data_IF_540294564144
#
_entry.id   IF_540294564144
#
_cell.length_a   1.000
_cell.length_b   1.000
_cell.length_c   1.000
_cell.angle_alpha   90.00
_cell.angle_beta   90.00
_cell.angle_gamma   90.00
#
_symmetry.space_group_name_H-M   'P 1'
#
loop_
_entity.id
_entity.type
_entity.pdbx_description
1 polymer ?
#
# COMPACT_ATOMS: atom_id res chain seq x y z
N UNK A 1 -33.35 -28.25 30.08
CA UNK A 1 -32.59 -28.35 29.51
C UNK A 1 -32.33 -27.18 28.40
N UNK A 2 -33.29 -26.62 28.48
CA UNK A 2 -33.36 -24.75 27.52
C UNK A 2 -31.71 -23.83 27.98
N UNK A 3 -31.79 -23.96 28.84
CA UNK A 3 -30.67 -22.61 29.70
C UNK A 3 -29.23 -23.52 29.24
N UNK A 4 -28.95 -24.32 29.22
CA UNK A 4 -27.68 -25.43 28.76
C UNK A 4 -27.31 -24.97 26.76
N UNK A 5 -28.24 -25.00 26.29
CA UNK A 5 -27.91 -24.65 24.67
C UNK A 5 -27.82 -23.13 24.34
N UNK A 6 -28.52 -22.25 25.06
CA UNK A 6 -28.50 -20.97 25.02
C UNK A 6 -26.82 -20.53 25.18
N UNK A 7 -26.44 -21.31 26.27
CA UNK A 7 -25.16 -20.69 26.95
C UNK A 7 -23.75 -20.86 25.98
N UNK A 8 -23.99 -22.18 25.11
CA UNK A 8 -23.44 -23.00 24.30
C UNK A 8 -23.43 -22.00 22.97
N UNK A 9 -24.68 -21.32 22.18
CA UNK A 9 -24.40 -21.01 20.99
C UNK A 9 -23.95 -19.64 21.17
N UNK A 10 -24.18 -18.63 22.59
CA UNK A 10 -23.22 -17.23 22.92
C UNK A 10 -22.23 -17.32 23.21
N UNK A 11 -21.29 -18.30 23.89
CA UNK A 11 -19.93 -18.80 23.38
C UNK A 11 -19.37 -19.12 22.10
N UNK A 12 -20.63 -19.31 21.56
CA UNK A 12 -19.94 -19.96 19.71
C UNK A 12 -19.68 -18.41 18.37
N UNK A 13 -20.64 -17.85 19.26
CA UNK A 13 -21.12 -16.27 18.04
C UNK A 13 -19.81 -15.20 18.99
N UNK A 14 -19.87 -15.70 20.12
CA UNK A 14 -18.16 -14.56 20.79
C UNK A 14 -17.06 -15.18 20.35
N UNK A 15 -16.58 -16.34 20.17
CA UNK A 15 -15.76 -16.97 19.80
C UNK A 15 -15.52 -16.19 18.25
N UNK A 16 -16.72 -16.39 17.33
CA UNK A 16 -16.47 -16.09 15.99
C UNK A 16 -16.55 -14.63 15.90
N UNK A 17 -17.04 -14.01 16.46
CA UNK A 17 -16.49 -12.74 16.64
C UNK A 17 -15.22 -12.05 17.01
N UNK A 18 -15.02 -12.69 18.11
CA UNK A 18 -13.56 -12.70 18.19
C UNK A 18 -12.37 -12.61 16.98
N UNK A 19 -12.81 -14.50 16.25
CA UNK A 19 -11.79 -15.04 15.39
C UNK A 19 -11.89 -13.49 14.38
N UNK A 20 -13.28 -13.05 13.73
CA UNK A 20 -13.08 -12.25 12.70
C UNK A 20 -12.59 -11.09 13.16
N UNK A 21 -12.68 -10.48 14.21
CA UNK A 21 -11.69 -9.34 14.47
C UNK A 21 -10.40 -9.40 15.03
N UNK A 22 -10.40 -10.43 15.36
CA UNK A 22 -8.09 -11.13 15.59
C UNK A 22 -7.87 -10.91 13.70
N UNK A 23 -8.21 -11.71 13.01
CA UNK A 23 -8.26 -11.30 11.32
C UNK A 23 -8.13 -10.13 10.34
N UNK A 24 -9.07 -9.54 10.99
CA UNK A 24 -9.08 -7.85 10.83
C UNK A 24 -7.75 -7.29 10.78
N UNK A 25 -6.64 -7.55 11.40
CA UNK A 25 -5.60 -7.23 12.37
C UNK A 25 -4.23 -7.50 11.79
N UNK A 26 -4.41 -8.89 10.59
CA UNK A 26 -3.19 -9.25 9.82
C UNK A 26 -3.31 -8.79 8.92
N UNK A 27 -3.38 -7.44 8.46
CA UNK A 27 -3.19 -6.40 7.66
C UNK A 27 -2.47 -6.64 6.47
N UNK A 28 -1.33 -6.99 6.78
CA UNK A 28 0.12 -6.75 5.88
C UNK A 28 -0.69 -8.43 5.02
N UNK A 29 -1.02 -9.04 5.38
CA UNK A 29 -1.40 -10.31 4.34
C UNK A 29 -3.12 -9.83 2.90
N UNK A 30 -3.45 -8.57 3.08
CA UNK A 30 -4.81 -7.79 2.32
C UNK A 30 -4.44 -7.77 1.21
N UNK A 31 -5.16 -8.36 0.60
CA UNK A 31 -4.65 -7.53 -1.18
C UNK A 31 -4.77 -6.37 -2.05
N UNK A 32 -4.88 -5.43 -0.80
CA UNK A 32 -5.27 -4.12 -1.02
C UNK A 32 -6.36 -3.34 -1.87
N UNK A 33 -6.72 -2.41 -2.24
CA UNK A 33 -7.72 -1.84 -3.09
C UNK A 33 -8.42 -2.58 -4.07
N UNK A 34 -9.61 -2.97 -4.59
CA UNK A 34 -9.91 -3.22 -5.80
C UNK A 34 -9.73 -2.55 -6.53
N UNK A 35 -9.70 -2.74 -8.39
CA UNK A 35 -9.46 -1.56 -9.19
C UNK A 35 -11.06 -1.51 -9.65
N UNK A 36 -11.02 -0.15 -9.07
CA UNK A 36 -12.60 0.66 -9.42
C UNK A 36 -12.74 0.62 -11.38
N UNK A 37 -14.25 0.50 -11.16
CA UNK A 37 -14.81 0.15 -12.65
C UNK A 37 -14.36 1.28 -13.75
N UNK A 38 -14.33 0.77 -14.73
CA UNK A 38 -13.36 1.63 -15.68
C UNK A 38 -12.20 2.31 -15.44
N UNK A 39 -11.36 1.83 -14.50
CA UNK A 39 -9.95 2.25 -14.34
C UNK A 39 -9.00 0.99 -14.99
N UNK A 40 -8.03 1.74 -15.40
CA UNK A 40 -6.91 0.77 -16.12
C UNK A 40 -5.70 0.68 -15.24
N UNK A 41 -5.44 -0.49 -15.02
CA UNK A 41 -4.23 -0.80 -13.85
C UNK A 41 -2.62 -0.28 -14.42
N UNK A 42 -1.80 0.43 -13.76
CA UNK A 42 -0.58 1.21 -14.05
C UNK A 42 -0.28 -0.19 -13.62
N UNK A 43 1.45 -0.17 -13.89
CA UNK A 43 2.49 -1.00 -13.25
C UNK A 43 3.16 -0.19 -11.89
N UNK A 44 3.77 -0.73 -10.91
CA UNK A 44 4.09 -0.25 -9.71
C UNK A 44 5.06 -1.68 -9.55
N UNK A 45 6.67 -0.89 -8.95
CA UNK A 45 7.28 -2.33 -8.20
C UNK A 45 6.46 -2.04 -6.68
N UNK A 46 6.68 -3.37 -6.05
CA UNK A 46 5.70 -3.40 -4.48
C UNK A 46 6.52 -4.61 -3.91
N UNK A 47 7.10 -4.24 -2.63
CA UNK A 47 7.40 -5.22 -1.62
C UNK A 47 7.08 -6.62 -1.74
N UNK A 48 7.28 -7.97 -1.46
CA UNK A 48 6.65 -8.96 -1.77
C UNK A 48 6.47 -9.06 -0.27
N UNK A 49 4.86 -9.73 -0.26
CA UNK A 49 4.25 -9.85 1.23
C UNK A 49 5.36 -10.69 1.67
N UNK A 50 5.50 -10.08 3.04
CA UNK A 50 6.40 -10.80 4.30
C UNK A 50 5.47 -11.18 5.60
N UNK A 51 5.67 -12.32 6.20
CA UNK A 51 4.98 -12.84 7.18
C UNK A 51 5.04 -12.09 8.48
N UNK A 52 6.31 -11.81 8.23
CA UNK A 52 6.96 -10.78 9.46
C UNK A 52 7.51 -9.77 8.93
N UNK A 53 7.36 -8.87 10.55
CA UNK A 53 8.00 -6.95 9.74
C UNK A 53 9.48 -7.48 9.62
N UNK A 54 9.46 -6.47 8.59
CA UNK A 54 11.35 -6.15 8.35
C UNK A 54 11.51 -5.69 8.98
N UNK A 55 12.44 -5.99 10.33
CA UNK A 55 13.13 -5.51 11.06
C UNK A 55 14.36 -4.35 10.23
N UNK A 56 14.03 -2.90 10.68
CA UNK A 56 15.43 -2.14 9.87
C UNK A 56 14.44 -0.76 9.07
N UNK A 57 13.41 -0.33 8.87
CA UNK A 57 13.44 0.99 7.78
C UNK A 57 14.58 1.86 7.99
N UNK A 58 15.36 1.84 6.27
CA UNK A 58 16.52 3.39 6.99
C UNK A 58 15.87 4.45 6.70
N UNK A 59 16.46 5.17 7.39
CA UNK A 59 16.33 6.26 7.98
C UNK A 59 16.15 7.88 6.87
N UNK A 60 16.17 7.16 5.62
CA UNK A 60 16.34 8.08 4.68
C UNK A 60 14.70 8.39 4.10
N UNK A 61 14.93 9.50 3.95
CA UNK A 61 13.22 10.59 3.28
C UNK A 61 13.05 10.36 1.71
N UNK A 62 12.28 9.99 1.24
CA UNK A 62 12.06 10.20 -0.54
C UNK A 62 12.11 11.79 -0.38
N UNK A 63 12.40 12.28 -1.35
CA UNK A 63 12.57 13.51 -2.03
C UNK A 63 11.39 13.83 -2.53
N UNK A 64 11.44 15.35 -2.51
CA UNK A 64 9.79 15.60 -3.46
C UNK A 64 10.18 15.16 -4.88
N UNK A 65 9.45 14.52 -5.54
CA UNK A 65 8.98 14.00 -6.51
C UNK A 65 7.71 14.40 -7.30
N UNK A 66 7.33 15.01 -8.31
CA UNK A 66 6.30 14.33 -9.41
C UNK A 66 5.40 13.22 -9.84
N UNK A 67 4.36 13.04 -9.45
CA UNK A 67 3.79 11.47 -9.80
C UNK A 67 3.19 12.03 -11.66
N UNK A 68 4.37 10.80 -12.29
CA UNK A 68 4.11 10.53 -13.63
C UNK A 68 3.50 9.87 -14.56
N UNK A 69 3.47 9.05 -15.41
CA UNK A 69 3.19 8.15 -16.01
C UNK A 69 4.27 7.89 -17.10
N UNK A 70 5.11 6.76 -17.08
CA UNK A 70 5.67 6.29 -18.69
C UNK A 70 5.33 5.19 -19.19
N UNK A 71 4.54 5.06 -20.74
CA UNK A 71 3.68 4.20 -20.77
C UNK A 71 2.64 3.23 -19.97
N UNK A 72 2.66 2.44 -19.49
CA UNK A 72 2.15 1.59 -18.57
C UNK A 72 2.54 1.70 -17.05
N UNK A 73 3.47 2.23 -16.94
CA UNK A 73 4.27 2.53 -15.50
C UNK A 73 3.70 4.20 -14.72
N UNK A 74 3.54 4.19 -13.54
CA UNK A 74 3.89 5.00 -12.96
C UNK A 74 5.22 5.18 -12.40
N UNK A 75 5.78 6.37 -12.51
CA UNK A 75 7.00 6.76 -12.46
C UNK A 75 7.22 7.94 -11.00
N UNK A 76 8.18 8.27 -10.59
CA UNK A 76 8.11 9.52 -10.04
C UNK A 76 9.19 10.15 -10.66
N UNK A 77 8.98 11.28 -10.59
CA UNK A 77 10.02 12.51 -11.64
C UNK A 77 11.18 13.51 -10.15
N UNK A 78 11.80 13.57 -10.10
CA UNK A 78 12.76 13.89 -9.16
C UNK A 78 11.99 15.74 -9.04
N UNK A 79 11.99 17.11 -8.45
CA UNK A 79 11.53 17.86 -8.55
C UNK A 79 12.93 18.72 -9.01
N UNK A 80 14.17 18.27 -8.21
CA UNK A 80 15.29 18.62 -8.72
C UNK A 80 15.95 18.68 -10.14
N UNK A 81 15.31 17.81 -11.03
CA UNK A 81 15.39 17.40 -12.30
C UNK A 81 16.51 15.98 -12.07
N UNK A 82 16.33 15.23 -12.88
CA UNK A 82 16.95 13.85 -13.29
C UNK A 82 16.19 13.18 -13.92
N UNK A 83 16.82 11.90 -14.09
CA UNK A 83 15.86 10.40 -14.21
C UNK A 83 15.08 10.62 -13.15
N UNK A 84 13.77 9.38 -13.67
CA UNK A 84 12.89 9.10 -13.05
C UNK A 84 13.33 8.34 -11.50
N UNK A 85 12.93 8.00 -10.69
CA UNK A 85 13.05 7.43 -9.48
C UNK A 85 12.42 6.12 -9.63
N UNK A 86 13.51 5.18 -9.55
CA UNK A 86 12.69 3.76 -9.51
C UNK A 86 11.96 3.63 -7.42
N UNK A 87 10.76 3.45 -7.59
CA UNK A 87 10.89 3.17 -6.21
C UNK A 87 10.00 1.97 -6.13
N UNK A 88 10.08 0.96 -4.62
CA UNK A 88 9.27 -0.32 -4.01
C UNK A 88 8.53 0.64 -3.42
N UNK A 89 7.17 0.10 -3.24
CA UNK A 89 6.12 0.28 -2.61
C UNK A 89 5.87 -0.43 -1.65
N UNK A 90 5.15 -0.46 -0.41
CA UNK A 90 4.85 -1.37 0.29
C UNK A 90 3.60 -2.62 -0.29
N UNK A 91 4.13 -3.37 0.19
CA UNK A 91 2.85 -4.37 -0.25
C UNK A 91 1.10 -4.18 -0.45
N UNK A 92 0.46 -4.16 -1.23
CA UNK A 92 -0.82 -4.13 -0.98
C UNK A 92 -1.08 -2.75 -1.72
N UNK A 93 -0.19 -2.01 -2.08
CA UNK A 93 0.17 -0.38 -2.73
C UNK A 93 -0.62 -0.55 -4.54
N UNK A 94 -1.32 0.32 -5.09
CA UNK A 94 -1.11 -0.17 -6.18
C UNK A 94 -1.73 1.16 -7.10
N UNK A 95 -1.86 1.51 -8.20
CA UNK A 95 -2.02 2.47 -9.51
C UNK A 95 -2.48 2.04 -10.57
N UNK A 96 -3.70 3.31 -10.68
CA UNK A 96 -4.33 3.06 -11.86
C UNK A 96 -4.28 4.38 -12.30
N UNK A 97 -5.06 4.20 -13.61
CA UNK A 97 -5.61 5.23 -14.19
C UNK A 97 -7.58 6.01 -14.51
N UNK A 98 -7.89 6.47 -13.80
CA UNK A 98 -9.24 6.85 -13.83
C UNK A 98 -9.32 8.06 -14.32
N UNK A 99 -10.51 8.14 -15.05
CA UNK A 99 -11.15 9.53 -15.60
C UNK A 99 -9.71 10.29 -16.25
N UNK A 100 -9.30 9.26 -17.02
CA UNK A 100 -7.60 9.90 -17.56
C UNK A 100 -6.44 10.60 -16.40
N UNK A 101 -6.80 10.33 -15.53
CA UNK A 101 -5.89 10.78 -14.59
C UNK A 101 -5.22 9.21 -13.74
N UNK A 102 -3.43 9.36 -13.72
CA UNK A 102 -3.24 8.39 -12.69
C UNK A 102 -3.17 8.62 -11.26
N UNK A 103 -3.59 7.27 -10.48
CA UNK A 103 -3.51 7.54 -9.45
C UNK A 103 -2.47 6.68 -8.59
N UNK A 104 -1.92 7.00 -7.37
CA UNK A 104 -1.30 5.86 -6.50
C UNK A 104 -2.02 5.50 -5.22
N UNK A 105 -2.49 4.41 -4.75
CA UNK A 105 -3.52 3.86 -3.71
C UNK A 105 -2.49 3.55 -3.02
N UNK A 106 -2.83 3.78 -1.67
CA UNK A 106 -2.07 3.16 -0.73
C UNK A 106 -3.01 1.57 -0.13
N UNK A 107 -2.76 0.37 0.46
CA UNK A 107 -3.19 -0.93 0.84
C UNK A 107 -4.79 -0.67 1.22
N UNK A 108 -4.91 0.71 2.12
CA UNK A 108 -6.46 0.93 3.00
C UNK A 108 -6.90 1.18 1.54
N UNK A 109 -6.72 1.70 0.35
CA UNK A 109 -7.58 2.82 -0.26
C UNK A 109 -7.31 4.01 -0.56
N UNK A 110 -6.72 4.82 0.74
CA UNK A 110 -6.18 6.15 0.40
C UNK A 110 -5.12 6.37 -1.21
N UNK A 111 -5.78 7.31 -1.79
CA UNK A 111 -5.04 7.98 -2.57
C UNK A 111 -4.16 8.77 -2.12
N UNK A 112 -2.46 8.32 -2.67
CA UNK A 112 -1.28 9.08 -1.40
C UNK A 112 -1.01 10.15 -3.10
N UNK A 113 -1.22 10.14 -4.31
CA UNK A 113 -0.97 11.20 -5.31
C UNK A 113 -1.75 10.65 -6.39
N UNK A 114 -1.79 11.65 -7.41
CA UNK A 114 -2.24 11.95 -8.63
C UNK A 114 -1.16 12.68 -9.71
N UNK A 115 -1.55 11.89 -10.69
CA UNK A 115 -0.65 12.61 -12.13
C UNK A 115 -0.04 14.09 -11.84
N UNK A 116 0.86 14.65 -11.58
CA UNK A 116 1.19 16.01 -11.59
C UNK A 116 1.00 16.61 -10.47
N UNK A 117 1.02 15.54 -8.98
CA UNK A 117 0.99 16.01 -7.57
C UNK A 117 2.72 15.91 -7.52
N UNK A 118 2.99 16.27 -6.22
CA UNK A 118 4.38 16.34 -5.78
C UNK A 118 4.23 15.91 -4.37
N UNK A 119 4.74 14.51 -4.35
CA UNK A 119 4.99 13.40 -2.79
C UNK A 119 5.97 13.37 -2.45
N UNK A 120 6.05 13.54 -1.14
CA UNK A 120 7.55 13.37 -0.23
C UNK A 120 7.39 12.96 1.33
N UNK A 121 8.40 13.17 1.34
CA UNK A 121 8.64 12.46 3.22
C UNK A 121 8.56 10.95 3.73
N UNK A 122 7.94 10.19 2.74
CA UNK A 122 7.88 9.07 3.02
C UNK A 122 9.63 7.99 3.29
N UNK A 123 9.24 7.88 4.41
CA UNK A 123 10.58 6.66 4.94
C UNK A 123 10.88 5.70 4.49
N UNK A 124 12.63 5.21 4.05
CA UNK A 124 12.83 4.11 3.22
C UNK A 124 14.24 4.35 2.92
N UNK A 125 14.71 3.42 2.13
CA UNK A 125 15.99 3.40 1.89
C UNK A 125 16.26 3.05 0.49
N UNK A 126 17.85 3.37 -0.11
CA UNK A 126 18.26 2.94 -1.22
C UNK A 126 18.68 1.38 -0.97
N UNK A 127 17.78 0.67 -1.82
CA UNK A 127 18.04 -0.59 -2.29
C UNK A 127 19.21 -1.04 -2.81
N UNK A 128 20.03 -2.51 -2.64
CA UNK A 128 21.05 -2.89 -3.49
C UNK A 128 20.69 -3.47 -5.40
N UNK A 129 19.53 -2.57 -5.48
CA UNK A 129 19.01 -2.76 -6.83
C UNK A 129 18.62 -1.10 -7.13
N UNK A 130 19.55 -0.27 -6.26
CA UNK A 130 19.12 1.04 -7.17
C UNK A 130 17.91 1.90 -6.43
N UNK A 131 17.27 1.19 -6.38
CA UNK A 131 15.18 1.42 -5.60
C UNK A 131 15.53 1.92 -4.61
N UNK A 132 14.36 3.15 -4.46
CA UNK A 132 14.01 3.46 -3.33
C UNK A 132 12.71 2.56 -2.46
N UNK A 133 13.42 1.95 -1.35
CA UNK A 133 12.32 1.24 -0.77
C UNK A 133 11.27 2.17 0.23
N UNK A 134 10.33 1.98 -0.09
CA UNK A 134 9.44 2.97 1.14
C UNK A 134 8.92 1.78 2.54
N UNK A 135 9.43 1.85 3.52
CA UNK A 135 8.98 1.40 4.40
C UNK A 135 8.04 1.89 5.35
N UNK A 136 7.87 3.08 5.42
CA UNK A 136 6.92 4.28 6.26
C UNK A 136 6.08 5.07 5.36
N UNK A 137 4.47 4.55 5.54
CA UNK A 137 3.64 6.41 4.78
C UNK A 137 4.37 7.53 5.48
N UNK A 138 4.20 8.33 4.13
CA UNK A 138 4.43 9.76 4.53
C UNK A 138 3.42 10.01 5.64
N UNK A 139 3.32 11.13 6.54
CA UNK A 139 2.49 11.68 7.71
C UNK A 139 2.21 12.99 6.96
#
# INVERSE_FOLDING_TARGET
>A
MLRRHARAVIGMAVGLLLLTLGLARLSPMWPGPALPAGATALAVATEPAHLLPTMGCPLALLLPARVAVEGDSLVLIPEAGGDPIEVVWPTGWKAWRLGGRAELVAHDGTVVGREGDVISGFGGGVGTDDAFHVCIEGS
#
